data_IF_507323359170
#
_entry.id   IF_507323359170
#
_cell.length_a   1.000
_cell.length_b   1.000
_cell.length_c   1.000
_cell.angle_alpha   90.00
_cell.angle_beta   90.00
_cell.angle_gamma   90.00
#
_symmetry.space_group_name_H-M   'P 1'
#
loop_
_entity.id
_entity.type
_entity.pdbx_description
1 polymer ?
#
# COMPACT_ATOMS: atom_id res chain seq x y z
N UNK A 1 -29.01 -56.49 -55.08
CA UNK A 1 -28.64 -55.92 -55.53
C UNK A 1 -27.34 -54.89 -54.77
N UNK A 2 -26.17 -55.91 -54.58
CA UNK A 2 -25.22 -56.39 -55.49
C UNK A 2 -24.44 -55.10 -56.39
N UNK A 3 -23.14 -55.03 -55.89
CA UNK A 3 -22.16 -55.90 -55.52
C UNK A 3 -20.53 -55.33 -56.18
N UNK A 4 -19.77 -55.32 -55.83
CA UNK A 4 -18.41 -55.59 -56.58
C UNK A 4 -17.42 -54.78 -57.37
N UNK A 5 -16.17 -54.11 -57.10
CA UNK A 5 -15.24 -54.26 -57.20
C UNK A 5 -13.85 -53.52 -57.16
N UNK A 6 -12.94 -52.43 -55.90
CA UNK A 6 -12.01 -52.87 -55.28
C UNK A 6 -10.24 -52.61 -56.14
N UNK A 7 -9.14 -52.32 -55.13
CA UNK A 7 -8.00 -52.45 -55.97
C UNK A 7 -7.27 -51.04 -56.07
N UNK A 8 -7.04 -50.53 -54.71
CA UNK A 8 -5.76 -50.83 -53.74
C UNK A 8 -4.17 -51.16 -54.35
N UNK A 9 -3.33 -50.60 -54.43
CA UNK A 9 -1.99 -51.00 -54.10
C UNK A 9 -0.63 -49.42 -53.23
N UNK A 10 0.24 -49.81 -52.67
CA UNK A 10 1.32 -48.85 -52.03
C UNK A 10 2.17 -49.02 -52.34
N UNK A 11 3.32 -48.59 -51.46
CA UNK A 11 4.56 -48.09 -51.72
C UNK A 11 5.29 -47.22 -53.01
N UNK A 12 6.21 -46.23 -52.53
CA UNK A 12 7.57 -46.27 -51.49
C UNK A 12 7.82 -44.89 -51.60
N UNK A 13 8.92 -44.46 -50.78
CA UNK A 13 9.76 -43.34 -50.36
C UNK A 13 10.97 -43.81 -51.19
N UNK A 14 11.54 -42.81 -51.69
CA UNK A 14 13.13 -42.47 -52.20
C UNK A 14 13.44 -41.25 -51.89
N UNK A 15 14.52 -40.73 -51.71
CA UNK A 15 15.26 -39.83 -51.22
C UNK A 15 16.63 -39.67 -52.29
N UNK A 16 16.36 -38.69 -53.34
CA UNK A 16 17.76 -37.61 -54.38
C UNK A 16 17.55 -36.34 -54.61
N UNK A 17 18.13 -35.56 -54.18
CA UNK A 17 19.68 -35.57 -54.37
C UNK A 17 20.22 -34.58 -55.20
N UNK A 18 20.71 -33.81 -55.59
CA UNK A 18 21.57 -32.87 -56.41
C UNK A 18 21.02 -31.36 -56.75
N UNK A 19 21.53 -30.28 -57.12
CA UNK A 19 23.00 -29.73 -56.65
C UNK A 19 23.02 -28.30 -55.38
N UNK A 20 24.08 -27.81 -54.83
CA UNK A 20 24.69 -27.06 -55.09
C UNK A 20 25.72 -27.42 -53.95
N UNK A 21 27.07 -26.68 -54.71
CA UNK A 21 27.94 -27.23 -54.22
C UNK A 21 29.12 -25.75 -53.55
N UNK A 22 29.56 -25.35 -52.15
CA UNK A 22 30.96 -24.92 -52.13
C UNK A 22 31.47 -25.39 -50.96
N UNK A 23 32.97 -26.20 -51.19
CA UNK A 23 33.89 -26.69 -50.72
C UNK A 23 34.96 -25.86 -50.16
N UNK A 24 35.04 -25.98 -48.52
CA UNK A 24 36.78 -25.84 -48.33
C UNK A 24 36.59 -26.34 -47.05
N UNK A 25 37.70 -27.64 -46.91
CA UNK A 25 38.58 -28.00 -46.36
C UNK A 25 38.55 -28.24 -44.31
N UNK A 26 38.87 -29.59 -43.88
CA UNK A 26 38.92 -30.10 -42.70
C UNK A 26 40.02 -29.69 -42.44
N UNK A 27 40.84 -29.48 -41.09
CA UNK A 27 41.18 -30.59 -40.55
C UNK A 27 42.09 -30.83 -39.07
N UNK A 28 42.02 -31.87 -38.71
CA UNK A 28 41.89 -32.25 -37.59
C UNK A 28 43.13 -31.93 -36.75
N UNK A 29 43.61 -31.38 -34.88
CA UNK A 29 44.88 -31.49 -34.31
C UNK A 29 44.16 -31.32 -32.81
N UNK A 30 44.83 -32.62 -32.57
CA UNK A 30 45.10 -32.33 -30.77
C UNK A 30 46.49 -31.48 -30.71
N UNK A 31 46.09 -30.94 -29.68
CA UNK A 31 48.10 -30.23 -28.80
C UNK A 31 47.50 -29.53 -27.90
N UNK A 32 48.07 -30.01 -26.26
CA UNK A 32 48.65 -29.08 -25.47
C UNK A 32 49.27 -27.92 -25.33
N UNK A 33 48.89 -26.73 -25.29
CA UNK A 33 50.32 -25.87 -24.65
C UNK A 33 50.10 -25.16 -23.05
N UNK A 34 50.80 -25.35 -22.49
CA UNK A 34 50.92 -24.49 -21.47
C UNK A 34 51.84 -23.10 -21.75
N UNK A 35 51.05 -22.35 -21.22
CA UNK A 35 51.32 -20.92 -21.27
C UNK A 35 50.66 -19.89 -20.32
N UNK A 36 50.75 -19.66 -19.34
CA UNK A 36 50.39 -18.39 -18.73
C UNK A 36 51.05 -17.12 -18.65
N UNK A 37 49.81 -16.39 -17.98
CA UNK A 37 50.00 -14.76 -18.43
C UNK A 37 49.19 -14.76 -16.79
N UNK A 38 49.38 -14.38 -15.77
CA UNK A 38 49.70 -13.24 -14.50
C UNK A 38 48.28 -12.07 -14.69
N UNK A 39 47.23 -11.79 -14.79
CA UNK A 39 46.57 -10.67 -15.32
C UNK A 39 45.58 -10.54 -13.62
N UNK A 40 46.02 -9.18 -13.04
CA UNK A 40 45.30 -8.74 -11.86
C UNK A 40 43.82 -8.28 -12.31
N UNK A 41 42.72 -9.28 -11.89
CA UNK A 41 41.55 -8.28 -12.21
C UNK A 41 40.90 -8.03 -10.76
N UNK A 42 41.07 -6.60 -10.76
CA UNK A 42 40.41 -5.38 -9.74
C UNK A 42 39.07 -5.49 -9.97
N UNK A 43 38.60 -6.23 -8.29
CA UNK A 43 36.98 -6.30 -8.18
C UNK A 43 36.46 -4.62 -8.30
N UNK A 44 35.78 -4.55 -9.45
CA UNK A 44 34.79 -3.03 -9.27
C UNK A 44 33.75 -3.33 -8.54
N UNK A 45 33.93 -2.60 -7.14
CA UNK A 45 32.72 -3.34 -6.27
C UNK A 45 31.18 -2.07 -7.00
N UNK A 46 30.58 -2.94 -7.65
CA UNK A 46 29.41 -1.97 -8.44
C UNK A 46 28.19 -1.65 -7.03
N UNK A 47 28.18 -0.56 -6.67
CA UNK A 47 27.62 -0.21 -5.88
C UNK A 47 25.93 -0.59 -5.85
N UNK A 48 25.42 -1.37 -5.34
CA UNK A 48 23.81 -1.38 -5.80
C UNK A 48 23.50 -0.76 -4.88
N UNK A 49 22.88 0.89 -4.90
CA UNK A 49 21.90 1.67 -4.29
C UNK A 49 20.89 1.03 -4.11
N UNK A 50 20.76 0.97 -2.94
CA UNK A 50 19.69 -0.09 -2.07
C UNK A 50 19.26 1.76 -1.94
N UNK A 51 17.96 2.32 -2.05
CA UNK A 51 17.62 3.32 -1.56
C UNK A 51 16.46 2.91 -0.54
N UNK A 52 16.79 3.86 1.03
CA UNK A 52 16.83 3.38 2.25
C UNK A 52 15.90 4.26 1.99
N UNK A 53 14.29 3.21 2.37
CA UNK A 53 13.31 3.64 2.60
C UNK A 53 13.50 3.77 4.42
N UNK A 54 12.97 5.06 4.64
CA UNK A 54 13.15 5.64 5.66
C UNK A 54 12.01 4.60 7.00
N UNK A 55 13.32 3.47 7.64
CA UNK A 55 12.66 2.89 8.67
C UNK A 55 12.42 3.75 9.51
N UNK A 56 10.78 3.54 10.16
CA UNK A 56 10.24 3.83 11.31
C UNK A 56 11.25 4.59 12.01
N UNK A 57 11.62 5.90 12.77
CA UNK A 57 12.25 6.41 13.31
C UNK A 57 12.71 5.49 14.70
N UNK A 58 14.08 5.10 14.99
CA UNK A 58 14.58 4.39 16.16
C UNK A 58 14.97 5.48 17.11
N UNK A 59 14.81 6.44 17.09
CA UNK A 59 15.66 7.49 18.34
C UNK A 59 14.62 7.45 18.89
N UNK A 60 15.36 7.36 20.21
CA UNK A 60 14.55 7.36 21.54
C UNK A 60 14.68 8.44 21.81
N UNK A 61 13.70 9.61 22.20
CA UNK A 61 13.76 11.01 22.32
C UNK A 61 13.17 11.04 23.69
N UNK A 62 14.02 12.20 24.57
CA UNK A 62 13.09 12.53 25.84
C UNK A 62 12.12 13.74 26.33
N UNK A 63 11.11 13.27 26.44
CA UNK A 63 9.55 14.20 26.74
C UNK A 63 9.84 14.39 28.61
N UNK A 64 9.39 15.52 28.41
CA UNK A 64 9.03 15.34 29.83
C UNK A 64 10.01 14.98 31.20
N UNK A 65 11.54 14.40 30.80
CA UNK A 65 12.27 13.40 31.63
C UNK A 65 11.32 12.16 31.48
N UNK A 66 10.70 11.69 30.55
CA UNK A 66 10.38 9.93 29.77
C UNK A 66 11.28 10.06 28.25
N UNK A 67 11.98 8.64 28.16
CA UNK A 67 11.97 8.66 27.11
C UNK A 67 10.86 7.53 26.19
N UNK A 68 10.47 7.92 25.25
CA UNK A 68 9.81 7.75 24.64
C UNK A 68 10.42 7.23 22.93
N UNK A 69 9.85 6.60 22.49
CA UNK A 69 10.20 6.58 20.17
C UNK A 69 9.82 7.79 19.84
N UNK A 70 10.63 8.31 19.04
CA UNK A 70 10.06 9.27 18.25
C UNK A 70 9.40 8.46 17.08
N UNK A 71 8.57 8.54 17.33
CA UNK A 71 7.31 8.53 15.79
C UNK A 71 7.90 8.99 14.75
N UNK A 72 8.56 10.14 14.47
CA UNK A 72 9.18 10.23 13.30
C UNK A 72 7.45 11.07 12.21
N UNK A 73 8.10 11.63 11.17
CA UNK A 73 6.86 11.41 10.39
C UNK A 73 6.43 10.60 9.68
N UNK A 74 5.21 10.22 8.55
CA UNK A 74 5.23 9.22 7.67
C UNK A 74 6.24 9.25 6.57
N UNK A 75 6.49 7.28 6.67
CA UNK A 75 7.36 6.98 5.71
C UNK A 75 7.23 7.49 4.44
N UNK A 76 8.18 8.03 3.55
CA UNK A 76 8.23 8.46 2.27
C UNK A 76 7.84 7.12 1.01
N UNK A 77 8.60 6.24 1.61
CA UNK A 77 8.19 4.59 1.03
C UNK A 77 7.03 3.95 0.99
N UNK A 78 6.02 3.32 0.12
CA UNK A 78 5.01 3.00 0.43
C UNK A 78 5.77 1.17 0.56
N UNK A 79 5.19 0.76 1.40
CA UNK A 79 5.58 -1.02 1.63
C UNK A 79 4.91 -1.65 0.50
N UNK A 80 5.49 -2.43 -0.69
CA UNK A 80 5.33 -3.01 -1.45
C UNK A 80 5.33 -4.01 -1.32
N UNK A 81 4.79 -5.35 -1.78
CA UNK A 81 5.46 -6.74 -1.57
C UNK A 81 6.90 -7.10 -2.92
N UNK A 82 7.44 -8.13 -2.35
CA UNK A 82 8.56 -7.57 -3.49
C UNK A 82 8.19 -8.99 -4.66
N UNK A 83 6.92 -9.45 -4.76
CA UNK A 83 6.64 -9.71 -5.89
C UNK A 83 5.94 -9.30 -6.78
N UNK A 84 6.23 -7.97 -6.99
CA UNK A 84 4.64 -7.13 -7.51
C UNK A 84 5.05 -6.29 -8.78
N UNK A 85 5.48 -7.55 -10.16
CA UNK A 85 5.21 -6.95 -11.32
C UNK A 85 4.06 -6.42 -11.58
N UNK A 86 4.43 -5.45 -12.63
CA UNK A 86 3.12 -4.22 -12.84
C UNK A 86 2.40 -3.41 -12.21
N UNK A 87 2.82 -2.97 -10.76
CA UNK A 87 2.30 -2.47 -10.03
C UNK A 87 1.11 -1.27 -10.30
N UNK A 88 1.24 -0.23 -11.20
CA UNK A 88 0.86 0.63 -11.60
C UNK A 88 -0.93 0.42 -12.85
N UNK A 89 -0.64 -1.41 -13.23
CA UNK A 89 -1.24 -1.84 -13.53
C UNK A 89 -2.67 -2.41 -12.67
N UNK A 90 -2.28 -2.88 -11.49
CA UNK A 90 -2.51 -3.36 -10.33
C UNK A 90 -3.53 -2.19 -9.58
N UNK A 91 -2.83 -0.90 -9.12
CA UNK A 91 -3.63 0.17 -8.67
C UNK A 91 -4.53 0.79 -9.61
N UNK A 92 -4.82 0.86 -10.95
CA UNK A 92 -5.50 0.51 -11.73
C UNK A 92 -6.74 0.09 -11.75
N UNK A 93 -6.60 -0.79 -11.85
CA UNK A 93 -7.86 -2.14 -11.40
C UNK A 93 -8.00 -2.37 -9.94
N UNK A 94 -7.45 -2.13 -9.36
CA UNK A 94 -7.48 -1.91 -7.79
C UNK A 94 -8.77 -1.02 -7.55
N UNK A 95 -8.58 0.23 -8.07
CA UNK A 95 -9.32 1.57 -8.42
C UNK A 95 -10.62 1.43 -8.72
N UNK A 96 -10.29 0.81 -9.67
CA UNK A 96 -11.94 0.22 -10.46
C UNK A 96 -13.29 -0.81 -9.50
N UNK A 97 -12.06 -1.81 -9.17
CA UNK A 97 -12.76 -2.69 -8.38
C UNK A 97 -13.14 -2.19 -6.56
N UNK A 98 -12.17 -1.24 -6.18
CA UNK A 98 -12.75 -0.82 -4.96
C UNK A 98 -14.08 0.22 -4.88
N UNK A 99 -14.53 0.47 -5.78
CA UNK A 99 -16.03 1.49 -6.39
C UNK A 99 -17.01 0.10 -7.07
N UNK A 100 -16.62 -0.83 -7.67
CA UNK A 100 -17.68 -1.59 -8.33
C UNK A 100 -18.28 -2.12 -6.79
N UNK A 101 -19.77 -1.80 -7.09
CA UNK A 101 -20.55 -2.55 -6.35
C UNK A 101 -21.07 -4.08 -6.77
N UNK A 102 -20.43 -4.73 -7.72
CA UNK A 102 -20.21 -6.12 -8.19
C UNK A 102 -20.03 -6.89 -7.93
N UNK A 103 -19.00 -6.48 -7.07
CA UNK A 103 -18.28 -7.46 -5.18
C UNK A 103 -19.13 -7.91 -4.59
N UNK A 104 -19.98 -7.46 -4.27
CA UNK A 104 -21.26 -7.79 -3.50
C UNK A 104 -22.32 -8.42 -4.15
N UNK A 105 -23.08 -9.57 -3.55
CA UNK A 105 -24.42 -10.44 -4.03
C UNK A 105 -25.82 -9.35 -4.41
N UNK A 106 -25.70 -8.40 -3.73
CA UNK A 106 -27.11 -7.19 -4.35
C UNK A 106 -26.56 -6.62 -5.66
N UNK A 107 -25.19 -6.48 -6.01
CA UNK A 107 -24.31 -5.47 -7.30
C UNK A 107 -24.52 -4.01 -6.60
N UNK A 108 -24.65 -3.96 -5.04
CA UNK A 108 -24.48 -2.70 -5.23
C UNK A 108 -23.76 -2.03 -3.43
N UNK A 109 -23.27 -2.80 -2.98
CA UNK A 109 -22.24 -2.72 -2.24
C UNK A 109 -20.59 -2.85 -2.42
N UNK A 110 -19.54 -1.77 -2.50
CA UNK A 110 -18.66 -1.59 -3.19
C UNK A 110 -17.19 -1.25 -1.79
N UNK A 111 -16.52 -1.64 -1.66
CA UNK A 111 -15.26 -0.84 -0.75
C UNK A 111 -15.73 0.37 0.01
N UNK A 112 -15.95 1.22 -1.32
CA UNK A 112 -15.85 2.56 -0.97
C UNK A 112 -17.17 3.37 -0.29
N UNK A 113 -18.48 1.97 -0.46
CA UNK A 113 -19.32 2.28 0.64
C UNK A 113 -19.44 2.58 1.64
N UNK A 114 -19.07 1.66 2.48
CA UNK A 114 -18.08 1.79 3.80
C UNK A 114 -16.69 2.86 4.41
N UNK A 115 -16.14 2.64 2.98
CA UNK A 115 -14.95 3.18 3.30
C UNK A 115 -14.70 4.74 1.74
N UNK A 116 -15.64 5.71 2.69
CA UNK A 116 -16.16 6.66 1.60
C UNK A 116 -15.23 8.02 1.24
N UNK A 117 -14.55 7.75 0.24
CA UNK A 117 -13.41 9.08 0.16
C UNK A 117 -13.46 10.50 0.37
N UNK A 118 -14.79 10.88 0.55
CA UNK A 118 -15.72 11.97 1.32
C UNK A 118 -15.85 12.25 2.51
N UNK A 119 -15.94 10.86 3.42
CA UNK A 119 -15.77 10.70 4.62
C UNK A 119 -14.56 10.38 5.19
N UNK A 120 -13.47 10.95 4.24
CA UNK A 120 -11.98 10.49 5.19
C UNK A 120 -11.44 8.54 5.00
N UNK A 121 -12.63 8.33 3.58
CA UNK A 121 -11.84 6.43 3.48
C UNK A 121 -12.45 6.10 4.99
N UNK A 122 -13.58 6.27 5.42
CA UNK A 122 -13.92 5.22 6.18
C UNK A 122 -15.36 5.87 6.76
N UNK A 123 -16.20 4.83 7.50
CA UNK A 123 -17.68 4.97 7.28
C UNK A 123 -18.00 5.87 8.38
N UNK A 124 -18.71 7.26 7.78
CA UNK A 124 -19.35 8.39 8.82
C UNK A 124 -20.45 7.87 9.98
N UNK A 125 -20.48 6.55 10.28
CA UNK A 125 -21.23 6.01 10.48
C UNK A 125 -20.72 5.14 11.82
N UNK A 126 -21.09 5.43 13.05
CA UNK A 126 -21.02 4.61 14.23
C UNK A 126 -20.65 3.11 14.12
N UNK A 127 -21.41 2.39 13.24
CA UNK A 127 -21.44 0.96 12.69
C UNK A 127 -21.79 0.96 11.35
N UNK A 128 -21.50 0.27 10.48
CA UNK A 128 -21.21 0.29 8.88
C UNK A 128 -22.96 -0.63 8.45
N UNK A 129 -23.49 -0.17 7.97
CA UNK A 129 -24.85 -0.71 6.87
C UNK A 129 -24.55 -1.56 5.73
N UNK A 130 -24.15 -2.96 5.69
CA UNK A 130 -24.23 -4.24 5.05
C UNK A 130 -25.29 -4.51 3.87
N UNK A 131 -25.05 -5.00 3.13
CA UNK A 131 -25.21 -5.49 1.38
C UNK A 131 -27.31 -5.78 1.92
N UNK A 132 -27.38 -6.04 3.25
CA UNK A 132 -28.66 -6.72 3.31
C UNK A 132 -29.57 -5.36 4.57
N UNK A 133 -28.96 -4.25 4.42
CA UNK A 133 -29.26 -3.46 5.49
C UNK A 133 -28.82 -3.45 6.92
N UNK A 134 -28.29 -4.83 7.32
CA UNK A 134 -27.93 -5.08 8.54
C UNK A 134 -27.00 -4.15 9.05
N UNK A 135 -27.19 -3.47 10.17
CA UNK A 135 -26.10 -3.15 10.90
C UNK A 135 -24.66 -4.49 11.36
N UNK A 136 -23.47 -3.97 10.89
CA UNK A 136 -22.30 -5.03 11.40
C UNK A 136 -21.96 -4.40 12.82
N UNK A 137 -21.09 -5.17 13.80
CA UNK A 137 -21.12 -4.98 15.04
C UNK A 137 -20.06 -4.08 15.01
N UNK A 138 -19.28 -3.28 13.86
CA UNK A 138 -17.96 -2.41 14.40
C UNK A 138 -18.47 -1.29 12.78
N UNK A 139 -17.59 0.45 12.87
CA UNK A 139 -17.23 1.40 12.33
C UNK A 139 -16.34 0.40 11.33
N UNK A 140 -16.40 0.88 9.91
CA UNK A 140 -15.41 0.26 8.70
C UNK A 140 -14.05 1.72 9.07
N UNK A 141 -12.66 1.45 9.23
CA UNK A 141 -12.28 2.22 9.58
C UNK A 141 -11.29 3.13 8.52
N UNK A 142 -10.85 4.03 8.58
CA UNK A 142 -10.32 4.43 7.37
C UNK A 142 -8.94 3.71 6.81
N UNK A 143 -9.19 3.96 5.30
CA UNK A 143 -8.07 3.44 4.42
C UNK A 143 -7.09 4.25 4.61
N UNK A 144 -6.18 5.49 4.90
CA UNK A 144 -5.71 6.36 4.84
C UNK A 144 -4.83 5.63 6.11
N UNK A 145 -3.23 5.48 4.82
CA UNK A 145 -2.22 5.27 5.77
C UNK A 145 -2.26 3.45 6.07
N UNK A 146 -3.17 2.59 6.15
CA UNK A 146 -2.74 1.58 5.84
C UNK A 146 -1.93 0.48 5.71
N UNK A 147 -1.81 0.87 4.62
CA UNK A 147 -0.10 0.64 3.92
C UNK A 147 1.30 0.46 4.97
N UNK A 148 0.86 1.03 6.38
CA UNK A 148 2.15 1.20 7.05
C UNK A 148 1.85 0.67 8.45
N UNK A 149 0.42 -0.04 8.57
CA UNK A 149 -0.05 -0.88 9.34
C UNK A 149 0.45 -2.84 9.55
N UNK A 150 1.05 -2.99 10.25
CA UNK A 150 1.32 -4.33 10.43
C UNK A 150 0.15 -5.87 10.76
N UNK A 151 -0.83 -5.36 10.93
CA UNK A 151 -2.20 -5.69 11.05
C UNK A 151 -3.46 -5.14 10.68
N UNK A 152 -4.55 -5.89 9.77
CA UNK A 152 -5.89 -4.98 9.57
C UNK A 152 -7.02 -5.62 10.13
N UNK A 153 -8.14 -4.75 10.15
CA UNK A 153 -9.14 -4.48 10.88
C UNK A 153 -8.73 -4.00 12.31
N UNK A 154 -10.13 -3.78 13.28
CA UNK A 154 -9.80 -2.61 14.47
C UNK A 154 -9.49 -4.41 15.74
N UNK A 155 -9.52 -5.32 14.97
CA UNK A 155 -8.62 -6.79 16.13
C UNK A 155 -7.83 -7.18 15.74
N UNK A 156 -6.84 -6.47 14.52
CA UNK A 156 -5.80 -7.35 13.88
C UNK A 156 -5.80 -8.55 12.74
N UNK A 157 -6.76 -9.15 12.95
CA UNK A 157 -6.70 -10.83 12.54
C UNK A 157 -6.52 -11.09 11.08
N UNK A 158 -6.23 -9.72 10.48
CA UNK A 158 -5.89 -10.00 9.27
C UNK A 158 -4.27 -9.61 8.79
N UNK A 159 -3.58 -10.58 8.35
CA UNK A 159 -1.89 -10.13 8.63
C UNK A 159 -1.37 -9.00 7.34
N UNK A 160 -2.17 -8.68 6.62
CA UNK A 160 -2.10 -8.14 5.42
C UNK A 160 -3.10 -7.38 4.59
N UNK A 161 -2.94 -6.32 3.69
CA UNK A 161 -4.41 -5.75 2.83
C UNK A 161 -5.07 -6.59 2.06
N UNK A 162 -4.00 -7.32 1.43
CA UNK A 162 -4.57 -8.77 0.54
C UNK A 162 -5.56 -9.40 0.92
N UNK A 163 -5.15 -9.56 2.19
CA UNK A 163 -5.97 -10.44 3.40
C UNK A 163 -7.59 -9.82 3.81
N UNK A 164 -6.98 -8.60 4.38
CA UNK A 164 -8.13 -7.96 4.24
C UNK A 164 -9.43 -7.25 3.27
N UNK A 165 -8.73 -7.31 1.84
CA UNK A 165 -9.82 -6.95 1.18
C UNK A 165 -10.36 -7.84 0.67
N UNK A 166 -10.50 -9.37 0.94
CA UNK A 166 -11.44 -10.56 0.02
C UNK A 166 -12.58 -10.89 1.20
N UNK A 167 -11.94 -10.37 2.77
CA UNK A 167 -12.68 -10.63 3.95
C UNK A 167 -14.19 -10.24 3.81
N UNK A 168 -14.34 -8.99 3.50
CA UNK A 168 -15.84 -8.20 3.76
C UNK A 168 -17.01 -8.58 2.50
N UNK A 169 -15.86 -9.23 1.45
CA UNK A 169 -16.55 -10.10 0.16
C UNK A 169 -17.40 -10.96 0.52
N UNK A 170 -16.57 -12.00 1.19
CA UNK A 170 -17.46 -13.07 2.02
C UNK A 170 -18.48 -12.99 3.42
N UNK A 171 -18.15 -11.64 3.96
CA UNK A 171 -18.97 -10.93 5.16
C UNK A 171 -20.13 -11.59 4.76
N UNK A 172 -21.20 -12.27 5.44
CA UNK A 172 -22.65 -12.40 5.64
C UNK A 172 -23.64 -10.93 5.63
N UNK A 173 -23.01 -10.16 6.39
CA UNK A 173 -23.58 -8.97 6.71
C UNK A 173 -23.03 -7.58 5.65
N UNK A 174 -21.65 -7.77 5.34
CA UNK A 174 -20.99 -6.37 4.65
C UNK A 174 -21.91 -6.88 2.99
N UNK A 175 -21.49 -7.50 2.66
CA UNK A 175 -21.17 -7.69 1.08
C UNK A 175 -22.02 -9.48 0.72
N UNK A 176 -21.88 -10.44 1.60
CA UNK A 176 -22.24 -11.43 1.37
C UNK A 176 -22.36 -12.55 0.00
N UNK A 177 -21.01 -12.22 -0.48
CA UNK A 177 -20.84 -13.26 -1.75
C UNK A 177 -19.73 -14.38 -1.71
N UNK A 178 -19.80 -14.76 -2.21
CA UNK A 178 -18.68 -16.14 -2.55
C UNK A 178 -17.60 -15.68 -3.40
N UNK A 179 -16.80 -15.93 -2.91
CA UNK A 179 -15.29 -15.71 -3.61
C UNK A 179 -15.12 -16.27 -5.36
N UNK A 180 -15.54 -17.76 -5.18
CA UNK A 180 -16.55 -18.00 -6.33
C UNK A 180 -17.01 -17.50 -7.05
N UNK A 181 -18.60 -17.08 -7.02
CA UNK A 181 -19.71 -16.11 -7.63
C UNK A 181 -19.02 -15.01 -8.26
N UNK A 182 -18.11 -14.68 -7.21
CA UNK A 182 -17.69 -12.97 -7.72
C UNK A 182 -16.43 -13.32 -8.70
N UNK A 183 -15.70 -13.92 -8.91
CA UNK A 183 -14.66 -14.67 -10.03
C UNK A 183 -15.60 -14.62 -11.19
N UNK A 184 -16.49 -15.71 -10.52
CA UNK A 184 -17.98 -16.15 -12.20
C UNK A 184 -18.06 -15.00 -12.64
N UNK A 185 -18.89 -13.76 -11.74
CA UNK A 185 -19.25 -12.56 -12.39
C UNK A 185 -18.55 -11.85 -13.18
N UNK A 186 -16.95 -11.85 -12.36
CA UNK A 186 -16.26 -10.63 -13.36
C UNK A 186 -15.69 -11.29 -14.15
N UNK A 187 -15.20 -12.92 -14.72
CA UNK A 187 -14.80 -13.40 -15.62
C UNK A 187 -16.14 -13.07 -16.70
N UNK A 188 -17.56 -12.76 -16.59
CA UNK A 188 -17.98 -13.12 -17.82
C UNK A 188 -18.50 -11.54 -17.95
N UNK A 189 -17.16 -10.68 -17.75
CA UNK A 189 -17.27 -9.32 -18.10
C UNK A 189 -15.66 -9.02 -18.92
N UNK A 190 -15.90 -8.61 -20.24
CA UNK A 190 -14.64 -9.14 -21.30
C UNK A 190 -13.65 -7.59 -20.47
N UNK A 191 -14.23 -6.90 -20.38
CA UNK A 191 -12.90 -5.63 -19.89
C UNK A 191 -12.12 -6.22 -18.58
N UNK A 192 -12.77 -7.21 -17.56
CA UNK A 192 -12.15 -7.61 -16.36
C UNK A 192 -11.47 -8.59 -16.78
N UNK A 193 -11.67 -9.61 -17.92
CA UNK A 193 -10.78 -10.40 -18.16
C UNK A 193 -9.57 -9.91 -18.68
N UNK A 194 -9.49 -8.70 -19.63
CA UNK A 194 -8.68 -8.17 -20.35
C UNK A 194 -7.71 -7.44 -19.24
N UNK A 195 -8.56 -6.65 -18.48
CA UNK A 195 -7.58 -6.13 -17.12
C UNK A 195 -6.38 -7.39 -16.71
N UNK A 196 -7.68 -8.50 -15.97
CA UNK A 196 -6.65 -8.75 -15.17
C UNK A 196 -5.29 -9.58 -16.63
N UNK A 197 -5.94 -10.46 -17.62
CA UNK A 197 -4.55 -10.91 -18.63
C UNK A 197 -3.29 -10.06 -18.95
N UNK A 198 -3.68 -8.67 -18.69
CA UNK A 198 -2.74 -7.31 -18.67
C UNK A 198 -1.82 -7.05 -17.42
N UNK A 199 -2.56 -7.35 -16.31
CA UNK A 199 -2.22 -7.36 -15.07
C UNK A 199 -1.22 -7.85 -14.38
N UNK A 200 -1.71 -9.48 -14.70
CA UNK A 200 -1.41 -10.59 -13.90
C UNK A 200 -1.02 -11.55 -14.82
N UNK A 201 -1.18 -11.62 -16.12
CA UNK A 201 -1.14 -12.63 -17.31
C UNK A 201 -1.56 -13.79 -16.94
N UNK A 202 -3.05 -13.94 -16.35
CA UNK A 202 -3.81 -14.55 -16.04
C UNK A 202 -5.43 -14.20 -16.20
N UNK A 203 -6.29 -15.62 -15.93
CA UNK A 203 -7.77 -14.73 -15.88
C UNK A 203 -7.81 -14.08 -14.54
N UNK A 204 -9.56 -13.80 -14.28
CA UNK A 204 -9.88 -13.64 -12.59
C UNK A 204 -9.97 -14.80 -11.92
N UNK A 205 -8.68 -14.13 -10.61
CA UNK A 205 -9.17 -14.80 -9.58
C UNK A 205 -9.27 -13.93 -8.42
N UNK A 206 -9.68 -14.60 -7.44
CA UNK A 206 -9.96 -13.92 -6.08
C UNK A 206 -8.09 -13.49 -5.19
N UNK A 207 -7.28 -13.87 -5.56
CA UNK A 207 -5.83 -13.19 -5.04
C UNK A 207 -5.77 -12.44 -5.83
N UNK A 208 -5.53 -12.16 -7.01
CA UNK A 208 -5.72 -10.88 -8.53
C UNK A 208 -6.80 -10.08 -7.57
N UNK A 209 -7.82 -9.92 -6.99
CA UNK A 209 -8.87 -9.44 -7.14
C UNK A 209 -8.03 -8.30 -5.52
N UNK A 210 -7.60 -9.31 -4.70
CA UNK A 210 -7.35 -8.62 -3.31
C UNK A 210 -6.12 -8.29 -3.78
N UNK A 211 -5.08 -8.59 -4.54
CA UNK A 211 -3.52 -7.64 -4.97
C UNK A 211 -3.84 -6.83 -5.53
N UNK A 212 -4.93 -6.49 -6.34
CA UNK A 212 -5.21 -5.19 -7.16
C UNK A 212 -5.72 -4.18 -6.31
N UNK A 213 -7.00 -4.76 -5.33
CA UNK A 213 -7.57 -3.54 -4.02
C UNK A 213 -6.24 -3.45 -3.04
N UNK A 214 -5.71 -4.31 -2.91
CA UNK A 214 -4.61 -3.74 -1.67
C UNK A 214 -4.01 -3.17 -2.34
N UNK A 215 -3.36 -2.66 -3.49
CA UNK A 215 -2.14 -2.36 -4.35
C UNK A 215 -3.29 -1.06 -4.43
N UNK A 216 -4.54 -0.76 -4.43
CA UNK A 216 -4.75 0.79 -4.42
C UNK A 216 -5.27 1.45 -3.11
N UNK A 217 -5.11 0.61 -2.22
CA UNK A 217 -5.34 0.94 -0.75
C UNK A 217 -3.97 1.78 -0.07
N UNK A 218 -3.21 0.61 -0.54
CA UNK A 218 -1.69 1.42 -0.67
C UNK A 218 -1.69 2.60 -0.93
N UNK A 219 -2.46 3.56 -2.05
CA UNK A 219 -2.07 4.60 -2.43
C UNK A 219 -2.94 5.80 -1.60
N UNK A 220 -3.57 5.07 -1.24
CA UNK A 220 -4.56 6.39 0.32
C UNK A 220 -3.52 7.06 1.40
N UNK A 221 -2.72 7.76 0.86
CA UNK A 221 -1.49 7.90 1.99
C UNK A 221 -2.38 9.91 2.10
N UNK A 222 -1.98 9.95 3.90
CA UNK A 222 -2.15 11.16 3.62
C UNK A 222 -0.97 11.68 4.49
N UNK A 223 -0.30 12.03 3.92
CA UNK A 223 0.92 13.34 4.32
C UNK A 223 0.59 14.95 4.64
N UNK A 224 1.36 15.54 4.64
CA UNK A 224 1.70 17.06 5.22
C UNK A 224 1.09 17.81 5.51
N UNK A 225 0.36 16.55 7.27
CA UNK A 225 -0.54 17.58 8.29
C UNK A 225 0.73 18.14 8.88
N UNK A 226 -0.09 19.16 9.39
CA UNK A 226 0.69 20.16 10.34
C UNK A 226 1.56 19.37 12.05
N UNK A 227 1.22 18.41 11.74
CA UNK A 227 2.06 17.05 12.79
C UNK A 227 3.32 16.85 11.90
N UNK A 228 3.29 16.21 10.66
CA UNK A 228 4.30 16.02 9.56
C UNK A 228 4.97 17.65 9.56
N UNK A 229 4.96 18.20 9.57
CA UNK A 229 5.50 19.64 8.99
C UNK A 229 6.37 20.18 10.12
N UNK A 230 5.97 19.97 11.42
CA UNK A 230 6.49 20.39 12.73
C UNK A 230 7.85 19.14 12.56
N UNK A 231 7.54 17.94 12.55
CA UNK A 231 8.75 16.87 12.93
C UNK A 231 9.66 17.28 12.25
N UNK A 232 8.95 17.54 10.63
CA UNK A 232 10.01 18.25 9.47
C UNK A 232 10.73 19.58 9.95
N UNK A 233 10.60 20.49 11.33
CA UNK A 233 10.81 21.36 11.42
C UNK A 233 10.36 22.47 10.50
N UNK A 234 9.70 22.69 9.78
CA UNK A 234 8.68 23.71 8.93
C UNK A 234 8.47 24.75 9.79
N UNK A 235 8.91 25.98 9.50
CA UNK A 235 8.89 27.54 10.25
C UNK A 235 6.82 27.61 9.97
N UNK A 236 5.93 27.10 11.11
CA UNK A 236 4.78 28.09 11.26
C UNK A 236 4.24 28.32 12.18
N UNK A 237 3.70 29.24 12.07
CA UNK A 237 3.10 29.62 13.39
C UNK A 237 2.11 28.78 13.96
N UNK A 238 2.52 27.72 14.92
CA UNK A 238 1.76 26.37 15.70
C UNK A 238 0.48 26.52 16.35
N UNK A 239 0.17 28.06 16.68
CA UNK A 239 -0.70 29.11 17.70
C UNK A 239 -2.20 28.31 17.42
N UNK A 240 -2.33 27.58 16.11
CA UNK A 240 -3.69 27.40 16.21
C UNK A 240 -3.97 25.79 16.35
N UNK A 241 -2.99 25.04 16.65
CA UNK A 241 -2.82 23.45 16.90
C UNK A 241 -4.00 23.26 18.20
N UNK A 242 -4.93 22.04 18.79
CA UNK A 242 -5.46 21.85 19.47
C UNK A 242 -4.50 21.98 20.61
N UNK A 243 -4.97 22.25 21.68
CA UNK A 243 -3.82 22.63 23.02
C UNK A 243 -3.24 21.46 23.56
N UNK A 244 -3.67 20.38 23.41
CA UNK A 244 -3.19 18.75 23.79
C UNK A 244 -2.17 18.91 23.02
N UNK A 245 -2.17 18.98 21.66
CA UNK A 245 -1.18 18.58 20.20
C UNK A 245 -0.05 19.88 20.79
N UNK A 246 -0.56 20.99 21.41
CA UNK A 246 0.69 22.31 21.62
C UNK A 246 1.17 21.96 22.72
N UNK A 247 0.73 21.05 23.49
CA UNK A 247 1.59 20.63 24.94
C UNK A 247 2.49 19.59 24.59
N UNK A 248 1.82 18.42 23.26
CA UNK A 248 2.87 17.44 23.43
C UNK A 248 4.25 18.31 22.37
N UNK A 249 4.02 18.96 21.51
CA UNK A 249 4.87 19.62 20.32
C UNK A 249 5.40 20.20 21.21
N UNK A 250 5.37 21.02 22.61
CA UNK A 250 6.29 21.90 23.49
C UNK A 250 7.81 20.95 24.25
N UNK A 251 7.14 19.31 24.45
CA UNK A 251 7.64 18.52 25.10
C UNK A 251 8.65 17.82 24.10
N UNK A 252 8.26 18.17 22.75
CA UNK A 252 9.10 17.56 21.37
C UNK A 252 10.26 18.73 21.15
N UNK A 253 9.81 20.34 21.74
CA UNK A 253 10.66 21.32 21.40
C UNK A 253 11.07 22.37 21.96
N UNK A 254 11.57 21.53 24.03
CA UNK A 254 11.71 21.96 24.97
C UNK A 254 13.36 22.01 24.70
N UNK A 255 14.14 22.30 23.93
CA UNK A 255 15.44 22.98 24.13
C UNK A 255 15.06 24.03 24.74
N UNK A 256 15.39 24.41 25.75
CA UNK A 256 15.43 25.98 26.97
C UNK A 256 17.15 26.45 26.71
N UNK A 257 16.90 27.34 26.06
CA UNK A 257 17.78 28.43 25.92
C UNK A 257 17.52 29.74 26.42
N UNK A 258 16.98 30.12 27.82
CA UNK A 258 17.10 31.54 28.37
C UNK A 258 17.37 31.04 29.72
N UNK A 259 18.25 30.95 30.88
CA UNK A 259 18.88 31.12 32.02
C UNK A 259 19.90 32.38 31.76
N UNK A 260 19.02 33.54 31.51
CA UNK A 260 19.95 34.91 31.73
C UNK A 260 19.01 35.95 31.71
N UNK A 261 17.75 35.88 32.48
CA UNK A 261 16.73 37.10 32.84
C UNK A 261 16.47 37.24 34.54
N UNK A 262 17.84 37.01 34.97
CA UNK A 262 18.27 37.58 36.15
C UNK A 262 19.47 38.71 35.76
N UNK A 263 19.42 39.94 35.94
CA UNK A 263 18.93 40.71 37.34
C UNK A 263 18.46 41.63 36.90
N UNK A 264 17.21 42.32 37.73
CA UNK A 264 16.66 43.48 38.20
C UNK A 264 15.59 43.63 38.98
N UNK A 265 16.09 43.38 40.57
CA UNK A 265 15.53 43.71 41.88
C UNK A 265 15.14 45.22 41.73
N UNK A 266 14.48 45.92 42.89
CA UNK A 266 14.27 47.24 42.97
C UNK A 266 13.18 48.20 41.85
N UNK A 267 11.32 48.25 42.44
CA UNK A 267 10.87 48.27 43.69
C UNK A 267 9.88 47.83 43.37
N UNK A 268 9.36 47.62 45.21
CA UNK A 268 8.21 47.03 45.55
C UNK A 268 7.61 48.36 46.04
N UNK A 269 6.57 48.85 45.20
CA UNK A 269 4.96 50.00 45.80
C UNK A 269 4.49 50.57 44.40
N UNK A 270 2.96 49.86 44.90
CA UNK A 270 2.13 50.61 45.79
C UNK A 270 1.02 49.31 46.17
N UNK A 271 0.49 49.68 47.02
CA UNK A 271 -0.89 48.63 47.64
C UNK A 271 -2.38 49.32 47.12
N UNK A 272 -3.21 48.79 47.65
CA UNK A 272 -3.71 47.28 47.37
C UNK A 272 -5.44 47.44 46.82
N UNK A 273 -5.95 48.63 46.94
CA UNK A 273 -7.79 48.61 46.33
C UNK A 273 -7.96 48.72 44.95
N UNK A 274 -8.50 48.01 44.02
CA UNK A 274 -9.51 47.68 43.56
C UNK A 274 -9.73 45.97 43.21
N UNK A 275 -10.85 45.42 43.71
CA UNK A 275 -11.92 45.38 43.97
C UNK A 275 -12.59 44.13 42.35
N UNK A 276 -12.63 42.92 43.52
CA UNK A 276 -13.85 41.94 43.13
C UNK A 276 -15.27 42.60 43.45
N UNK A 277 -15.84 42.68 42.75
CA UNK A 277 -17.69 43.12 42.82
C UNK A 277 -18.21 43.60 41.81
N UNK A 278 -18.40 42.35 40.66
CA UNK A 278 -19.22 42.66 39.39
C UNK A 278 -20.64 41.27 39.40
N UNK A 279 -21.15 40.71 40.56
CA UNK A 279 -22.10 40.29 40.44
C UNK A 279 -23.33 40.96 40.31
N UNK A 280 -24.25 41.31 39.38
CA UNK A 280 -25.75 41.77 39.50
C UNK A 280 -26.38 40.46 38.58
N UNK A 281 -27.74 40.52 39.48
CA UNK A 281 -29.05 39.76 39.21
C UNK A 281 -29.54 40.14 37.60
N UNK A 282 -30.09 39.56 36.88
CA UNK A 282 -31.69 39.65 36.95
C UNK A 282 -31.61 40.73 35.48
N UNK A 283 -31.92 41.14 34.55
CA UNK A 283 -33.04 40.44 33.71
C UNK A 283 -33.12 39.30 32.68
#
# INVERSE_FOLDING_TARGET
MDSILVFKQKNTATRSRGDEEMNTRRLVGTGAWVGGIVGFVLMGAIGFGHELGHAASTNIMTVDGQMVPDIGPLPTAIPQPATNLNYAAKISLGRQLYFDGRLSKNNAISCAFCHNPVAGFADPNQTSVGVVGKRGGRQAPTVYNTAFNPFQFWDGRAGSLEEQAIGPIHNPIEMAETHENVVKKLSQIKGYQDQFQATFGTGVSIQGIGEAIAAYERTVISTNSAFDKFVLGEPQPWTNLPRGVWQFLKAKGAALPAIMVQILPIIIFITPECRRSAQWKKI
#
